data_IF_783948835149
#
_entry.id   IF_783948835149
#
_cell.length_a   1.000
_cell.length_b   1.000
_cell.length_c   1.000
_cell.angle_alpha   90.00
_cell.angle_beta   90.00
_cell.angle_gamma   90.00
#
_symmetry.space_group_name_H-M   'P 1'
#
loop_
_entity.id
_entity.type
_entity.pdbx_description
1 polymer ?
#
# COMPACT_ATOMS: atom_id res chain seq x y z
N UNK A 1 19.53 17.73 14.48
CA UNK A 1 18.26 18.42 13.86
C UNK A 1 18.19 19.96 14.07
N UNK A 2 18.20 20.37 12.87
CA UNK A 2 18.16 21.59 12.36
C UNK A 2 16.79 21.52 11.57
N UNK A 3 15.71 22.07 12.53
CA UNK A 3 14.50 23.01 11.92
C UNK A 3 14.34 23.85 11.17
N UNK A 4 14.36 23.92 10.16
CA UNK A 4 14.47 25.60 9.51
C UNK A 4 13.48 25.41 8.87
N UNK A 5 13.01 26.28 9.07
CA UNK A 5 11.44 27.36 8.56
C UNK A 5 11.32 28.40 7.71
N UNK A 6 11.20 28.39 6.30
CA UNK A 6 10.98 29.08 5.25
C UNK A 6 9.02 30.12 5.46
N UNK A 7 9.65 31.37 5.66
CA UNK A 7 8.57 32.44 5.38
C UNK A 7 8.93 32.47 3.96
N UNK A 8 7.51 32.57 3.13
CA UNK A 8 7.79 33.07 2.12
C UNK A 8 7.49 34.76 1.82
N UNK A 9 7.04 35.25 2.82
CA UNK A 9 6.82 36.90 3.05
C UNK A 9 8.26 37.87 3.49
N UNK A 10 9.25 36.78 3.96
CA UNK A 10 10.89 37.20 4.06
C UNK A 10 11.90 36.29 3.35
N UNK A 11 11.75 35.61 2.38
CA UNK A 11 12.45 35.09 1.55
C UNK A 11 11.62 34.73 -0.04
N UNK A 12 12.79 35.00 -0.82
CA UNK A 12 12.22 34.56 -2.18
C UNK A 12 12.23 33.34 -2.37
N UNK A 13 11.38 32.58 -3.24
CA UNK A 13 11.09 31.14 -3.56
C UNK A 13 12.72 30.65 -4.36
N UNK A 14 13.49 31.05 -4.83
CA UNK A 14 14.34 30.86 -5.93
C UNK A 14 15.52 30.67 -4.90
N UNK A 15 15.51 32.22 -3.48
CA UNK A 15 16.85 31.45 -2.85
C UNK A 15 16.33 30.14 -1.54
N UNK A 16 15.27 30.29 -1.26
CA UNK A 16 14.93 28.69 -0.72
C UNK A 16 15.31 27.47 -1.68
N UNK A 17 14.65 27.62 -2.66
CA UNK A 17 14.77 26.76 -3.44
C UNK A 17 16.21 26.14 -3.92
N UNK A 18 17.46 27.21 -3.97
CA UNK A 18 18.59 27.17 -4.15
C UNK A 18 19.34 26.58 -2.72
N UNK A 19 18.80 26.54 -1.40
CA UNK A 19 19.17 26.61 -0.46
C UNK A 19 18.95 24.87 0.27
N UNK A 20 17.99 24.50 -0.62
CA UNK A 20 17.29 23.13 -0.55
C UNK A 20 18.09 22.07 -1.64
N UNK A 21 18.77 22.77 -2.60
CA UNK A 21 19.24 21.75 -3.47
C UNK A 21 20.09 21.04 -3.08
N UNK A 22 20.00 19.70 -4.01
CA UNK A 22 20.75 18.57 -3.29
C UNK A 22 20.38 17.93 -1.86
N UNK A 23 19.14 18.11 -1.35
CA UNK A 23 18.60 17.53 -0.24
C UNK A 23 17.74 17.27 -0.97
N UNK A 24 17.23 15.84 0.15
CA UNK A 24 16.19 14.74 0.27
C UNK A 24 15.92 15.20 2.29
N UNK A 25 14.85 15.13 2.41
CA UNK A 25 14.04 14.46 3.78
C UNK A 25 12.92 14.87 3.33
N UNK A 26 11.92 15.19 4.98
CA UNK A 26 10.34 15.33 4.94
C UNK A 26 10.65 16.66 5.52
N UNK A 27 9.29 17.33 4.77
CA UNK A 27 8.83 18.53 4.93
C UNK A 27 7.60 18.98 5.63
N UNK A 28 7.22 20.22 5.72
CA UNK A 28 5.83 20.30 6.36
C UNK A 28 5.65 22.18 5.63
N UNK A 29 4.51 21.83 4.82
CA UNK A 29 3.77 23.46 4.74
C UNK A 29 2.77 23.71 5.95
N UNK A 30 2.60 24.78 6.48
CA UNK A 30 1.85 24.97 7.72
C UNK A 30 1.11 26.05 7.21
N UNK A 31 -0.32 26.36 7.54
CA UNK A 31 -1.05 26.87 6.90
C UNK A 31 -1.48 28.95 8.34
N UNK A 32 -1.03 29.63 8.18
CA UNK A 32 -0.70 30.38 8.68
C UNK A 32 -2.10 31.40 9.35
N UNK A 33 -3.05 30.87 8.57
CA UNK A 33 -4.08 31.55 8.42
C UNK A 33 -5.44 30.95 9.49
N UNK A 34 -5.17 29.50 9.52
CA UNK A 34 -5.77 28.62 10.24
C UNK A 34 -5.10 27.47 10.76
N UNK A 35 -3.51 27.65 11.04
CA UNK A 35 -2.91 26.68 11.81
C UNK A 35 -3.05 25.29 10.85
N UNK A 36 -3.55 24.85 10.09
CA UNK A 36 -3.50 24.01 9.38
C UNK A 36 -2.27 23.26 8.77
N UNK A 37 -2.19 22.00 8.61
CA UNK A 37 -0.50 21.44 8.21
C UNK A 37 -0.83 20.25 6.87
N UNK A 38 -0.16 20.13 6.68
CA UNK A 38 0.32 19.37 5.65
C UNK A 38 1.63 18.71 5.78
N UNK A 39 1.96 17.15 5.63
CA UNK A 39 3.49 16.67 6.25
C UNK A 39 3.78 15.90 4.40
N UNK A 40 4.94 15.76 4.06
CA UNK A 40 5.81 15.18 2.94
C UNK A 40 6.88 14.85 2.59
N UNK A 41 6.95 13.73 2.18
CA UNK A 41 8.70 13.81 1.81
C UNK A 41 9.27 14.25 0.25
N UNK A 42 10.78 14.03 -0.13
CA UNK A 42 11.07 14.35 -1.31
C UNK A 42 12.72 13.35 -1.00
N UNK A 43 12.81 12.70 -1.98
CA UNK A 43 14.16 12.86 -2.47
C UNK A 43 14.97 14.00 -3.45
N UNK A 44 13.93 14.95 -3.51
CA UNK A 44 14.41 15.81 -3.99
C UNK A 44 13.61 17.17 -3.37
N UNK A 45 13.96 17.90 -2.09
CA UNK A 45 13.55 19.30 -1.67
C UNK A 45 13.08 20.22 -2.79
N UNK A 46 14.22 20.96 -3.08
CA UNK A 46 14.80 21.78 -3.89
C UNK A 46 13.42 21.35 -5.16
N UNK A 47 13.65 20.75 -5.52
CA UNK A 47 12.13 20.26 -7.04
C UNK A 47 11.10 20.65 -6.30
N UNK A 48 10.76 19.66 -5.33
CA UNK A 48 9.62 19.67 -4.64
C UNK A 48 8.78 20.87 -4.34
N UNK A 49 9.68 21.63 -3.79
CA UNK A 49 9.31 23.25 -3.45
C UNK A 49 8.47 23.85 -4.46
N UNK A 50 9.75 23.98 -5.53
CA UNK A 50 9.15 24.54 -7.20
C UNK A 50 8.04 23.95 -7.26
N UNK A 51 7.44 22.65 -7.44
CA UNK A 51 6.44 22.12 -7.66
C UNK A 51 5.25 22.71 -7.30
N UNK A 52 5.42 23.04 -5.64
CA UNK A 52 4.39 23.46 -5.20
C UNK A 52 3.95 25.43 -5.72
N UNK A 53 5.12 25.99 -5.91
CA UNK A 53 5.05 27.26 -6.58
C UNK A 53 4.45 27.60 -7.88
N UNK A 54 4.21 26.52 -8.35
CA UNK A 54 3.67 26.26 -9.61
C UNK A 54 2.44 26.32 -9.73
N UNK A 55 1.66 27.00 -9.88
CA UNK A 55 0.14 27.14 -10.13
C UNK A 55 -0.61 26.25 -11.21
N UNK A 56 0.17 26.35 -12.23
CA UNK A 56 -0.58 25.77 -13.57
C UNK A 56 -0.33 24.18 -13.39
N UNK A 57 1.18 23.61 -12.55
CA UNK A 57 1.06 22.50 -12.36
C UNK A 57 -0.19 22.04 -11.36
N UNK A 58 -0.12 22.78 -10.32
CA UNK A 58 -1.52 22.83 -9.08
C UNK A 58 -2.60 21.91 -9.57
N UNK A 59 -3.02 23.12 -10.83
CA UNK A 59 -4.64 22.99 -11.50
C UNK A 59 -4.45 21.59 -12.17
N UNK A 60 -3.04 21.21 -12.79
CA UNK A 60 -3.17 20.20 -13.81
C UNK A 60 -2.92 18.88 -12.78
N UNK A 61 -2.46 18.78 -11.75
CA UNK A 61 -2.63 18.07 -11.11
C UNK A 61 -4.18 17.64 -10.08
N UNK A 62 -4.73 18.81 -9.63
CA UNK A 62 -6.29 18.53 -9.63
C UNK A 62 -7.75 18.42 -10.30
N UNK A 63 -6.83 18.35 -11.50
CA UNK A 63 -7.78 17.68 -12.80
C UNK A 63 -7.42 16.10 -12.61
N UNK A 64 -6.93 15.56 -12.18
CA UNK A 64 -6.18 14.17 -12.30
C UNK A 64 -6.09 13.31 -10.61
N UNK A 65 -6.38 13.97 -9.84
CA UNK A 65 -7.27 13.45 -8.26
C UNK A 65 -7.43 14.66 -7.57
N UNK A 66 -7.07 14.27 -6.04
CA UNK A 66 -7.62 14.93 -4.93
C UNK A 66 -6.28 15.45 -4.05
N UNK A 67 -5.98 17.02 -4.10
CA UNK A 67 -4.86 17.43 -3.11
C UNK A 67 -5.33 18.37 -2.23
N UNK A 68 -5.70 18.14 -1.18
CA UNK A 68 -5.37 19.58 0.01
C UNK A 68 -4.55 20.48 0.19
N UNK A 69 -3.86 20.01 0.13
CA UNK A 69 -2.77 20.76 0.12
C UNK A 69 -2.73 21.78 -0.86
N UNK A 70 -3.00 21.17 -2.32
CA UNK A 70 -2.92 21.73 -3.42
C UNK A 70 -3.86 23.31 -3.40
N UNK A 71 -5.07 22.94 -3.33
CA UNK A 71 -6.50 23.53 -2.66
C UNK A 71 -5.97 24.77 -1.81
N UNK A 72 -5.15 24.07 -1.14
CA UNK A 72 -5.46 25.36 -0.15
C UNK A 72 -4.05 26.27 -0.36
N UNK A 73 -3.37 25.93 -1.19
CA UNK A 73 -1.98 26.88 -1.16
C UNK A 73 -2.93 27.86 -2.63
N UNK A 74 -3.83 27.49 -3.19
CA UNK A 74 -4.41 28.58 -4.43
C UNK A 74 -5.62 29.20 -3.52
N UNK A 75 -6.14 28.44 -2.36
CA UNK A 75 -7.76 29.18 -1.85
C UNK A 75 -6.95 30.68 -0.85
N UNK A 76 -5.49 30.19 -0.01
CA UNK A 76 -5.20 30.75 0.66
C UNK A 76 -3.64 31.49 0.36
N UNK A 77 -3.25 31.59 -0.87
CA UNK A 77 -1.96 32.24 -1.46
C UNK A 77 -0.92 31.61 -0.84
N UNK A 78 0.51 31.39 -1.33
CA UNK A 78 1.38 30.97 -1.29
C UNK A 78 2.15 31.61 0.46
N UNK A 79 2.11 33.10 0.30
CA UNK A 79 2.69 33.79 1.55
C UNK A 79 1.96 33.37 2.88
N UNK A 80 0.64 33.22 2.76
CA UNK A 80 0.07 32.58 3.62
C UNK A 80 0.63 31.43 4.37
N UNK A 81 1.92 30.67 4.45
CA UNK A 81 2.32 29.74 4.77
C UNK A 81 3.49 29.62 5.03
N UNK A 82 3.70 28.82 5.82
CA UNK A 82 5.35 28.41 6.15
C UNK A 82 6.17 26.87 5.50
N UNK A 83 7.26 26.87 4.71
CA UNK A 83 7.48 25.66 4.60
C UNK A 83 8.75 25.61 5.54
N UNK A 84 8.51 24.21 6.47
CA UNK A 84 9.52 23.83 7.69
C UNK A 84 10.26 22.21 7.12
N UNK A 85 11.31 22.41 7.17
CA UNK A 85 12.10 21.29 6.81
C UNK A 85 12.02 20.32 8.44
N UNK A 86 11.88 19.29 8.39
CA UNK A 86 11.25 18.64 9.72
C UNK A 86 12.83 17.49 9.82
N UNK A 87 13.10 16.98 8.65
CA UNK A 87 14.23 16.22 8.72
C UNK A 87 15.15 16.06 7.45
N UNK A 88 16.75 16.99 7.20
CA UNK A 88 17.11 16.06 6.07
C UNK A 88 17.59 14.47 6.21
N UNK A 89 17.76 14.09 4.89
CA UNK A 89 18.62 13.29 4.95
C UNK A 89 19.44 12.85 4.04
N UNK A 90 20.47 12.04 3.73
CA UNK A 90 21.45 11.87 2.72
C UNK A 90 21.28 10.38 2.38
N UNK A 91 21.08 10.72 0.81
CA UNK A 91 20.11 9.49 0.23
C UNK A 91 21.55 8.94 -0.61
N UNK A 92 22.02 7.69 -0.33
CA UNK A 92 23.33 7.30 -1.22
C UNK A 92 22.67 6.32 -2.15
N UNK A 93 23.80 6.94 -3.51
CA UNK A 93 23.04 6.53 -4.73
C UNK A 93 23.36 5.13 -4.70
N UNK A 94 24.56 4.33 -4.09
CA UNK A 94 24.63 3.23 -3.83
C UNK A 94 23.81 2.01 -3.40
N UNK A 95 22.32 2.81 -2.76
CA UNK A 95 21.59 1.96 -2.11
C UNK A 95 20.49 1.62 -3.03
N UNK A 96 20.00 0.93 -3.42
CA UNK A 96 18.28 0.68 -3.85
C UNK A 96 17.81 1.69 -3.55
N UNK A 97 16.78 2.21 -4.09
CA UNK A 97 16.00 3.16 -4.74
C UNK A 97 15.10 2.98 -4.02
N UNK A 98 14.50 1.33 -3.93
CA UNK A 98 13.54 0.94 -2.87
C UNK A 98 13.39 1.33 -1.69
N UNK A 99 14.90 1.26 -1.00
CA UNK A 99 15.26 1.41 0.56
C UNK A 99 15.30 3.00 0.90
N UNK A 100 15.57 3.46 -0.48
CA UNK A 100 15.58 5.12 0.26
C UNK A 100 14.36 5.41 -0.05
N UNK A 101 13.18 5.26 -0.82
CA UNK A 101 11.42 5.39 -0.52
C UNK A 101 11.05 5.01 0.94
N UNK A 102 11.52 3.60 0.99
CA UNK A 102 11.00 3.01 2.42
C UNK A 102 11.23 4.22 3.32
N UNK A 103 13.12 4.43 3.21
CA UNK A 103 13.38 5.54 4.51
C UNK A 103 12.44 7.01 4.85
N UNK A 104 12.56 7.78 3.38
CA UNK A 104 11.32 8.30 3.06
C UNK A 104 9.68 8.33 3.73
N UNK A 105 9.71 6.91 3.66
CA UNK A 105 8.24 6.89 4.04
C UNK A 105 7.95 6.16 5.44
N UNK A 106 8.78 6.35 5.89
CA UNK A 106 9.02 5.78 7.38
C UNK A 106 9.15 7.45 8.12
N UNK A 107 9.75 8.41 7.86
CA UNK A 107 10.41 9.29 8.40
C UNK A 107 9.05 9.86 8.08
N UNK A 108 7.97 10.31 6.94
CA UNK A 108 6.87 10.53 6.88
C UNK A 108 5.76 10.18 7.77
N UNK A 109 6.17 8.83 8.03
CA UNK A 109 4.67 8.39 8.76
C UNK A 109 4.73 8.67 10.06
N UNK A 110 5.95 8.99 10.61
CA UNK A 110 6.42 9.57 11.76
C UNK A 110 5.81 10.90 12.16
N UNK A 111 6.17 11.53 11.52
CA UNK A 111 5.49 13.26 11.34
C UNK A 111 4.57 12.94 11.38
N UNK A 112 3.31 12.49 10.48
CA UNK A 112 2.33 12.25 9.84
C UNK A 112 1.55 11.89 11.48
N UNK A 113 1.95 10.69 12.08
CA UNK A 113 1.21 10.00 13.12
C UNK A 113 1.49 11.22 14.71
N UNK A 114 2.71 11.77 14.54
CA UNK A 114 2.90 13.40 15.78
C UNK A 114 2.54 13.78 15.04
N UNK A 115 2.01 14.56 14.25
CA UNK A 115 1.60 16.05 14.09
C UNK A 115 0.23 16.09 13.65
N UNK A 116 -0.38 14.85 12.73
CA UNK A 116 -1.41 14.82 12.41
C UNK A 116 -2.13 15.74 11.36
N UNK A 117 -1.36 16.09 10.47
CA UNK A 117 -2.13 17.09 9.68
C UNK A 117 -3.23 16.91 8.87
N UNK A 118 -4.00 18.43 8.85
CA UNK A 118 -4.69 17.97 8.12
C UNK A 118 -5.31 18.02 6.55
N UNK A 119 -4.39 18.39 6.37
CA UNK A 119 -3.97 18.63 4.67
C UNK A 119 -3.90 17.46 4.07
N UNK A 120 -3.43 16.14 4.76
CA UNK A 120 -2.71 14.84 4.62
C UNK A 120 -4.22 14.02 3.82
N UNK A 121 -4.74 13.90 3.21
CA UNK A 121 -5.81 12.82 2.53
C UNK A 121 -5.38 11.45 3.08
N UNK A 122 -4.17 10.78 3.12
CA UNK A 122 -3.45 9.21 2.80
C UNK A 122 -3.20 9.47 4.88
N UNK A 123 -3.38 8.60 5.51
CA UNK A 123 -3.17 8.57 6.77
C UNK A 123 -2.04 7.57 6.91
N UNK A 124 -1.37 6.95 5.72
CA UNK A 124 -0.35 6.21 5.96
C UNK A 124 0.47 6.74 4.45
N UNK A 125 1.68 7.13 4.92
CA UNK A 125 2.49 7.10 4.03
C UNK A 125 3.12 6.22 2.91
N UNK A 126 2.86 6.71 1.53
CA UNK A 126 3.20 5.96 0.37
C UNK A 126 1.98 4.98 0.23
N UNK A 127 1.26 4.82 0.89
CA UNK A 127 0.19 3.86 0.61
C UNK A 127 -1.30 4.69 0.75
N UNK A 128 -2.12 4.09 -0.26
CA UNK A 128 -3.67 4.39 -0.59
C UNK A 128 -4.29 3.54 0.46
N UNK A 129 -3.85 2.23 1.25
CA UNK A 129 -4.09 0.83 2.53
C UNK A 129 -5.18 1.90 2.92
N UNK A 130 -6.42 1.36 3.43
CA UNK A 130 -7.02 2.09 3.88
C UNK A 130 -7.88 3.46 3.70
N UNK A 131 -7.51 4.09 2.66
CA UNK A 131 -8.48 4.93 2.25
C UNK A 131 -9.76 4.96 1.39
N UNK A 132 -10.52 5.24 1.77
CA UNK A 132 -11.92 4.69 1.34
C UNK A 132 -11.97 6.12 0.70
N UNK A 133 -12.56 5.59 -0.68
CA UNK A 133 -13.36 6.08 -2.03
C UNK A 133 -14.69 6.81 -1.39
N UNK A 134 -14.70 8.34 -2.00
CA UNK A 134 -15.93 8.86 -2.16
C UNK A 134 -17.22 8.04 -2.87
N UNK A 135 -18.19 7.81 -2.08
CA UNK A 135 -19.58 7.69 -3.06
C UNK A 135 -19.54 7.87 -4.12
N UNK A 136 -19.20 9.50 -4.95
CA UNK A 136 -19.21 9.60 -6.27
C UNK A 136 -18.28 8.87 -7.15
N UNK A 137 -17.21 8.66 -6.48
CA UNK A 137 -16.18 8.01 -7.27
C UNK A 137 -16.48 6.59 -7.35
N UNK A 138 -16.63 5.74 -6.05
CA UNK A 138 -17.32 4.83 -6.48
C UNK A 138 -18.42 4.39 -7.45
N UNK A 139 -19.78 5.33 -7.67
CA UNK A 139 -20.31 5.23 -8.93
C UNK A 139 -19.92 5.19 -10.37
N UNK A 140 -19.09 6.56 -9.96
CA UNK A 140 -18.00 6.45 -11.75
C UNK A 140 -17.82 5.28 -12.13
N UNK A 141 -16.65 4.57 -11.25
CA UNK A 141 -16.23 3.62 -11.34
C UNK A 141 -16.81 2.59 -11.39
N UNK A 142 -18.06 2.32 -10.72
CA UNK A 142 -19.08 1.28 -11.38
C UNK A 142 -19.87 1.37 -12.60
N UNK A 143 -20.17 2.62 -12.83
CA UNK A 143 -20.92 2.67 -14.56
C UNK A 143 -19.50 2.77 -15.53
N UNK A 144 -18.23 2.79 -15.27
CA UNK A 144 -16.93 2.60 -16.11
C UNK A 144 -17.06 1.14 -16.17
N UNK A 145 -17.10 0.01 -15.22
CA UNK A 145 -16.79 -0.97 -15.15
C UNK A 145 -18.40 -1.93 -15.88
N UNK A 146 -19.87 -1.34 -15.99
CA UNK A 146 -20.84 -1.90 -16.11
C UNK A 146 -20.89 -2.34 -17.72
N UNK A 147 -20.87 -3.61 -17.70
CA UNK A 147 -21.26 -4.24 -19.18
C UNK A 147 -19.45 -4.36 -19.63
N UNK A 148 -19.01 -3.99 -18.78
CA UNK A 148 -17.29 -4.53 -19.75
C UNK A 148 -16.90 -6.16 -19.50
N UNK A 149 -17.09 -6.92 -20.30
CA UNK A 149 -17.24 -8.10 -20.08
C UNK A 149 -15.08 -8.48 -19.50
N UNK A 150 -14.53 -9.15 -18.35
CA UNK A 150 -13.34 -9.30 -18.28
C UNK A 150 -12.74 -10.79 -19.22
N UNK A 151 -11.64 -9.86 -19.70
CA UNK A 151 -11.04 -10.54 -20.60
C UNK A 151 -10.55 -12.30 -20.07
N UNK A 152 -10.41 -12.55 -18.92
CA UNK A 152 -10.70 -13.83 -18.27
C UNK A 152 -11.86 -14.62 -17.96
N UNK A 153 -12.83 -14.15 -18.59
CA UNK A 153 -14.23 -14.66 -18.09
C UNK A 153 -14.32 -15.97 -18.60
N UNK A 154 -14.87 -16.97 -18.26
CA UNK A 154 -14.73 -18.31 -18.77
C UNK A 154 -13.22 -18.87 -18.45
N UNK A 155 -12.22 -18.21 -17.83
CA UNK A 155 -10.80 -19.08 -17.74
C UNK A 155 -10.82 -19.51 -15.97
N UNK A 156 -10.67 -21.07 -15.94
CA UNK A 156 -10.19 -21.59 -14.92
C UNK A 156 -8.36 -21.27 -14.58
N UNK A 157 -8.22 -21.01 -13.17
CA UNK A 157 -7.05 -20.83 -12.54
C UNK A 157 -6.59 -22.12 -12.90
N UNK A 158 -5.31 -22.26 -13.05
CA UNK A 158 -4.03 -23.28 -13.07
C UNK A 158 -4.75 -23.94 -11.47
N UNK A 159 -4.49 -25.59 -11.11
CA UNK A 159 -4.08 -26.01 -9.80
C UNK A 159 -3.41 -24.85 -9.06
N UNK A 160 -2.11 -25.04 -9.38
CA UNK A 160 -1.21 -24.11 -8.75
C UNK A 160 -1.83 -22.71 -8.46
N UNK A 161 -2.16 -22.39 -9.11
CA UNK A 161 -2.20 -20.49 -9.03
C UNK A 161 -3.14 -20.81 -7.80
N UNK A 162 -4.18 -21.57 -7.63
CA UNK A 162 -5.84 -21.79 -6.77
C UNK A 162 -5.07 -22.07 -5.16
N UNK A 163 -3.98 -23.37 -5.33
CA UNK A 163 -3.34 -23.30 -4.16
C UNK A 163 -2.55 -22.32 -4.09
N UNK A 164 -1.87 -21.77 -4.17
CA UNK A 164 -1.11 -20.64 -4.01
C UNK A 164 -2.25 -19.33 -3.01
N UNK A 165 -3.00 -19.20 -4.13
CA UNK A 165 -4.57 -18.59 -3.39
C UNK A 165 -5.20 -18.81 -2.10
N UNK A 166 -4.80 -20.53 -1.54
CA UNK A 166 -5.65 -21.13 -0.87
C UNK A 166 -4.33 -21.45 0.35
N UNK A 167 -2.99 -20.70 -0.34
CA UNK A 167 -2.22 -21.39 0.95
C UNK A 167 -2.09 -20.97 2.23
N UNK A 168 -2.65 -19.82 2.74
CA UNK A 168 -3.32 -19.45 3.93
C UNK A 168 -4.26 -19.83 4.58
N UNK A 169 -5.07 -20.45 3.90
CA UNK A 169 -6.49 -21.30 4.35
C UNK A 169 -5.95 -22.68 5.13
N UNK A 170 -6.28 -22.75 6.43
CA UNK A 170 -6.42 -24.36 7.43
C UNK A 170 -7.32 -25.00 7.21
N UNK A 171 -6.82 -25.87 5.85
CA UNK A 171 -7.93 -27.24 5.95
C UNK A 171 -7.87 -28.21 6.45
N UNK A 172 -8.48 -28.54 7.43
CA UNK A 172 -8.53 -30.11 8.54
C UNK A 172 -8.44 -30.97 7.50
N UNK A 173 -7.90 -32.10 7.40
CA UNK A 173 -7.28 -33.36 6.33
C UNK A 173 -8.19 -34.74 7.56
N UNK A 174 -9.03 -35.38 7.11
CA UNK A 174 -8.36 -36.58 7.89
C UNK A 174 -8.57 -37.66 6.91
N UNK A 175 -7.62 -38.75 7.65
CA UNK A 175 -7.43 -39.80 6.86
C UNK A 175 -7.66 -40.91 7.66
N UNK A 176 -8.11 -41.69 6.57
CA UNK A 176 -8.68 -43.34 6.32
C UNK A 176 -8.26 -44.17 5.70
N UNK A 177 -8.41 -45.40 6.33
CA UNK A 177 -8.33 -46.97 5.51
C UNK A 177 -9.22 -47.05 4.34
N UNK A 178 -8.89 -47.98 3.77
CA UNK A 178 -9.65 -48.70 2.22
C UNK A 178 -11.20 -49.21 3.18
N UNK A 179 -11.13 -49.53 4.26
CA UNK A 179 -12.84 -49.65 4.54
C UNK A 179 -13.29 -48.28 5.32
N UNK A 180 -12.58 -47.28 5.27
CA UNK A 180 -13.21 -45.67 5.68
C UNK A 180 -13.17 -46.07 7.09
N UNK A 181 -12.28 -46.59 8.16
CA UNK A 181 -11.69 -46.50 9.37
C UNK A 181 -10.91 -45.07 9.46
N UNK A 182 -11.45 -44.40 10.35
CA UNK A 182 -10.87 -42.93 10.30
C UNK A 182 -9.24 -43.37 11.52
N UNK A 183 -8.33 -43.13 10.61
CA UNK A 183 -6.58 -43.46 10.77
C UNK A 183 -5.99 -41.95 11.72
N UNK A 184 -6.53 -41.07 11.27
CA UNK A 184 -5.46 -39.70 11.64
C UNK A 184 -6.66 -38.68 11.47
N UNK A 185 -5.94 -37.02 11.83
CA UNK A 185 -6.62 -35.94 11.48
C UNK A 185 -5.52 -35.06 11.39
N UNK A 186 -5.43 -33.84 10.69
CA UNK A 186 -4.43 -32.93 10.52
C UNK A 186 -5.12 -31.35 10.40
N UNK A 187 -4.25 -30.89 10.99
CA UNK A 187 -5.06 -28.91 11.04
C UNK A 187 -4.54 -28.45 9.88
N UNK A 188 -3.82 -29.27 8.73
CA UNK A 188 -3.43 -29.15 7.66
C UNK A 188 -2.90 -29.87 6.72
N UNK A 189 -3.18 -29.63 5.43
CA UNK A 189 -2.95 -30.50 4.34
C UNK A 189 -1.57 -30.77 4.50
N UNK A 190 -0.15 -29.62 4.73
CA UNK A 190 0.94 -29.43 4.65
C UNK A 190 1.17 -30.41 5.60
N UNK A 191 0.95 -29.82 6.99
CA UNK A 191 1.12 -31.43 8.09
C UNK A 191 1.00 -32.47 7.66
N UNK A 192 0.11 -33.20 6.99
CA UNK A 192 -0.25 -34.04 6.57
C UNK A 192 0.25 -34.47 6.07
N UNK A 193 1.02 -33.68 4.90
CA UNK A 193 1.88 -33.86 3.86
C UNK A 193 3.22 -34.59 4.40
N UNK A 194 3.62 -33.81 5.30
CA UNK A 194 5.20 -34.20 6.01
C UNK A 194 5.06 -35.50 6.58
N UNK A 195 3.66 -35.74 7.05
CA UNK A 195 3.84 -37.05 8.48
C UNK A 195 3.56 -38.24 7.55
N UNK A 196 2.44 -37.88 6.47
CA UNK A 196 2.38 -39.32 5.47
C UNK A 196 3.21 -39.59 4.25
N UNK A 197 4.33 -38.71 3.98
CA UNK A 197 5.33 -38.14 3.26
C UNK A 197 4.70 -38.48 1.76
N UNK A 198 3.25 -38.01 1.59
CA UNK A 198 2.54 -37.88 0.17
C UNK A 198 2.88 -36.33 -0.21
N UNK A 199 2.87 -36.49 -1.39
CA UNK A 199 2.95 -34.99 -1.95
C UNK A 199 1.69 -34.00 -1.85
N UNK A 200 1.64 -33.07 -1.17
CA UNK A 200 0.71 -31.91 -0.90
C UNK A 200 -0.23 -32.28 -2.23
N UNK A 201 0.44 -32.31 -3.48
CA UNK A 201 -0.98 -32.11 -4.22
C UNK A 201 -1.59 -33.01 -4.48
N UNK A 202 -1.12 -34.66 -3.92
CA UNK A 202 -1.63 -35.51 -4.57
C UNK A 202 -2.85 -35.96 -3.37
N UNK A 203 -2.70 -35.46 -2.04
CA UNK A 203 -3.52 -35.12 -0.84
C UNK A 203 -4.44 -34.45 -1.41
N UNK A 204 -4.61 -33.05 -1.64
CA UNK A 204 -5.57 -32.19 -2.12
C UNK A 204 -6.23 -32.67 -3.38
N UNK A 205 -5.53 -33.16 -4.52
CA UNK A 205 -6.71 -33.76 -5.62
C UNK A 205 -7.52 -34.45 -4.91
N UNK A 206 -6.89 -35.83 -4.06
CA UNK A 206 -7.49 -37.09 -3.64
C UNK A 206 -8.88 -36.79 -2.70
N UNK A 207 -8.57 -35.45 -2.07
CA UNK A 207 -9.79 -34.86 -0.97
C UNK A 207 -10.75 -34.26 -2.18
N UNK A 208 -10.49 -33.67 -3.08
CA UNK A 208 -11.50 -33.48 -4.30
C UNK A 208 -12.01 -34.54 -5.22
N UNK A 209 -11.44 -35.51 -5.36
CA UNK A 209 -11.67 -36.56 -6.12
C UNK A 209 -12.37 -38.12 -5.35
N UNK A 210 -11.90 -37.71 -4.62
CA UNK A 210 -12.56 -38.59 -3.32
C UNK A 210 -11.53 -40.56 -3.82
N UNK A 211 -10.70 -40.61 -4.48
CA UNK A 211 -9.97 -41.45 -4.83
C UNK A 211 -9.07 -42.21 -3.95
N UNK A 212 -8.18 -43.14 -3.83
CA UNK A 212 -7.97 -43.67 -3.03
C UNK A 212 -6.11 -43.76 -3.54
N UNK A 213 -5.61 -43.44 -2.89
CA UNK A 213 -4.57 -43.15 -2.73
C UNK A 213 -3.37 -44.36 -2.33
N UNK A 214 -2.37 -44.42 -3.49
CA UNK A 214 -0.99 -46.04 -3.75
C UNK A 214 -2.31 -47.16 -2.70
N UNK A 215 -3.56 -47.50 -3.04
CA UNK A 215 -4.18 -48.54 -2.68
C UNK A 215 -4.53 -48.19 -1.35
N UNK A 216 -4.01 -47.22 -0.28
CA UNK A 216 -3.88 -47.25 1.34
C UNK A 216 -4.55 -46.19 1.92
N UNK A 217 -4.96 -45.09 1.51
CA UNK A 217 -5.76 -44.24 1.94
C UNK A 217 -6.58 -43.31 0.95
N UNK A 218 -8.07 -42.93 2.12
CA UNK A 218 -8.75 -41.77 1.31
C UNK A 218 -8.23 -40.45 2.30
N UNK A 219 -8.78 -39.33 1.43
CA UNK A 219 -8.47 -37.69 2.34
C UNK A 219 -9.97 -37.09 2.11
N UNK A 220 -9.96 -36.63 3.20
CA UNK A 220 -11.66 -36.21 3.77
C UNK A 220 -11.09 -34.47 4.25
N UNK A 221 -11.63 -33.40 3.83
CA UNK A 221 -11.82 -32.37 4.70
C UNK A 221 -12.60 -31.81 5.52
N UNK A 222 -13.62 -33.13 5.93
CA UNK A 222 -14.79 -33.06 6.83
C UNK A 222 -14.80 -34.37 7.35
N UNK A 223 -15.58 -34.66 8.66
CA UNK A 223 -15.56 -36.10 9.15
C UNK A 223 -16.83 -37.11 8.16
N UNK A 224 -16.52 -38.30 7.40
CA UNK A 224 -17.21 -38.93 6.75
C UNK A 224 -18.00 -40.11 7.79
N UNK A 225 -19.12 -39.86 7.42
CA UNK A 225 -20.31 -40.55 8.25
C UNK A 225 -20.60 -41.55 7.72
#
# INVERSE_FOLDING_TARGET
MNNKIYKLTEVAGSLIAADLKDKSGVYQWINTVNGKSYVGSSSNLSRRFLEYLNPNRLDRELKRGESIIYKALLKYGYLSFYFKILEVIELDDNIAHSYQIRSLNFLEQKYIDTIKPEYNILSIAGSNRGHKLSIETKVKMSKAKKGIISPRKGSNHSIESRLLQNSGRKVQVYVYNPEWILLNSYNSITECSKETKFNYLVIWRAIISKKLVNNKYYFSNSILN
#
